data_IF_344822592276
#
_entry.id   IF_344822592276
#
_cell.length_a   1.000
_cell.length_b   1.000
_cell.length_c   1.000
_cell.angle_alpha   90.00
_cell.angle_beta   90.00
_cell.angle_gamma   90.00
#
_symmetry.space_group_name_H-M   'P 1'
#
loop_
_entity.id
_entity.type
_entity.pdbx_description
1 polymer ?
#
# COMPACT_ATOMS: atom_id res chain seq x y z
N UNK A 1 13.15 23.57 16.32
CA UNK A 1 12.98 24.80 16.04
C UNK A 1 13.83 24.80 14.30
N UNK A 2 15.33 24.27 14.64
CA UNK A 2 16.55 24.24 13.54
C UNK A 2 15.83 24.34 12.04
N UNK A 3 15.02 22.97 11.92
CA UNK A 3 13.96 23.09 10.58
C UNK A 3 13.26 23.77 10.00
N UNK A 4 12.37 24.58 11.08
CA UNK A 4 11.54 25.63 10.70
C UNK A 4 12.99 26.57 9.98
N UNK A 5 13.47 26.73 11.03
CA UNK A 5 14.45 27.97 10.71
C UNK A 5 15.05 27.95 8.98
N UNK A 6 15.26 26.58 8.85
CA UNK A 6 16.24 26.09 7.79
C UNK A 6 15.10 26.61 5.78
N UNK A 7 14.05 26.43 6.91
CA UNK A 7 12.57 26.06 5.79
C UNK A 7 12.54 27.50 5.53
N UNK A 8 12.25 28.79 6.20
CA UNK A 8 12.03 29.79 6.27
C UNK A 8 12.92 30.46 5.98
N UNK A 9 14.29 29.94 5.91
CA UNK A 9 15.46 30.62 5.00
C UNK A 9 15.75 30.38 3.74
N UNK A 10 15.15 29.54 3.41
CA UNK A 10 14.50 28.78 2.22
C UNK A 10 13.75 29.51 1.12
N UNK A 11 12.67 30.15 2.26
CA UNK A 11 11.60 30.85 1.20
C UNK A 11 11.96 32.41 0.90
N UNK A 12 12.86 32.32 2.35
CA UNK A 12 12.30 33.88 1.85
C UNK A 12 13.31 34.32 0.63
N UNK A 13 13.94 33.86 -0.09
CA UNK A 13 14.94 33.87 -1.26
C UNK A 13 13.64 33.39 -2.63
N UNK A 14 12.57 33.27 -2.53
CA UNK A 14 11.39 33.10 -3.15
C UNK A 14 12.31 32.44 -4.46
N UNK A 15 12.55 30.91 -4.28
CA UNK A 15 12.78 30.10 -5.09
C UNK A 15 11.65 29.71 -6.21
N UNK A 16 12.41 29.37 -7.80
CA UNK A 16 11.41 28.62 -8.43
C UNK A 16 11.40 27.01 -8.17
N UNK A 17 12.64 26.19 -7.60
CA UNK A 17 12.02 24.97 -7.09
C UNK A 17 12.90 24.70 -5.29
N UNK A 18 12.24 23.97 -5.06
CA UNK A 18 12.74 24.09 -3.71
C UNK A 18 12.72 22.35 -3.70
N UNK A 19 13.90 22.18 -3.09
CA UNK A 19 14.67 20.53 -2.75
C UNK A 19 14.65 20.22 -1.28
N UNK A 20 13.87 19.32 -0.89
CA UNK A 20 13.74 18.91 0.45
C UNK A 20 14.92 17.14 0.38
N UNK A 21 16.09 17.18 1.03
CA UNK A 21 16.12 16.12 1.78
C UNK A 21 16.31 15.63 2.76
N UNK A 22 15.59 14.38 2.89
CA UNK A 22 14.81 13.99 4.01
C UNK A 22 15.05 15.03 5.09
N UNK A 23 13.88 16.13 5.19
CA UNK A 23 13.82 17.10 6.12
C UNK A 23 13.35 16.76 7.85
N UNK A 24 12.74 15.62 7.45
CA UNK A 24 11.72 15.33 8.67
C UNK A 24 12.48 14.17 9.55
N UNK A 25 13.26 13.20 8.92
CA UNK A 25 14.06 12.60 9.97
C UNK A 25 14.39 12.45 11.05
N UNK A 26 14.49 13.44 11.41
CA UNK A 26 15.56 13.81 12.92
C UNK A 26 14.29 14.13 13.88
N UNK A 27 13.01 13.58 13.75
CA UNK A 27 11.71 14.40 14.21
C UNK A 27 11.07 12.99 14.72
N UNK A 28 10.57 13.53 16.36
CA UNK A 28 9.60 12.64 16.78
C UNK A 28 8.20 11.94 15.96
N UNK A 29 7.78 11.16 16.70
CA UNK A 29 6.31 10.94 15.50
C UNK A 29 5.31 12.18 15.18
N UNK A 30 5.04 12.44 16.64
CA UNK A 30 4.33 13.60 16.62
C UNK A 30 4.57 14.66 16.53
N UNK A 31 5.78 15.57 16.05
CA UNK A 31 5.91 16.29 15.39
C UNK A 31 5.95 16.70 14.09
N UNK A 32 6.71 15.01 13.73
CA UNK A 32 6.46 14.77 12.09
C UNK A 32 5.26 15.32 11.41
N UNK A 33 4.30 14.40 12.41
CA UNK A 33 2.53 14.52 11.89
C UNK A 33 2.50 15.97 11.50
N UNK A 34 2.51 16.53 12.50
CA UNK A 34 2.65 17.93 11.94
C UNK A 34 3.57 18.97 11.34
N UNK A 35 4.74 18.71 11.22
CA UNK A 35 5.69 19.26 10.24
C UNK A 35 5.46 19.18 8.98
N UNK A 36 4.60 17.52 8.70
CA UNK A 36 3.96 17.41 7.16
C UNK A 36 2.78 18.02 7.43
N UNK A 37 2.04 18.16 7.97
CA UNK A 37 0.91 19.00 7.33
C UNK A 37 1.00 20.57 7.17
N UNK A 38 2.37 21.10 7.84
CA UNK A 38 2.78 22.61 7.77
C UNK A 38 3.50 22.51 6.20
N UNK A 39 4.12 21.82 6.06
CA UNK A 39 4.87 21.67 4.88
C UNK A 39 4.21 21.91 3.31
N UNK A 40 3.22 20.69 3.78
CA UNK A 40 1.85 20.94 2.52
C UNK A 40 1.43 21.72 2.34
N UNK A 41 0.56 22.56 3.69
CA UNK A 41 0.08 23.86 3.63
C UNK A 41 0.76 24.83 2.85
N UNK A 42 2.34 25.15 3.16
CA UNK A 42 3.24 25.96 2.45
C UNK A 42 3.47 25.94 1.10
N UNK A 43 3.34 24.53 0.52
CA UNK A 43 3.65 24.04 -0.95
C UNK A 43 2.42 24.74 -1.49
N UNK A 44 1.13 24.56 -0.88
CA UNK A 44 -0.12 24.48 -2.08
C UNK A 44 -0.24 25.74 -1.80
N UNK A 45 -0.03 26.86 -0.70
CA UNK A 45 -0.47 28.16 -0.63
C UNK A 45 0.91 29.37 -1.74
N UNK A 46 2.05 28.27 -2.10
CA UNK A 46 3.47 29.19 -2.43
C UNK A 46 2.96 28.51 -3.45
N UNK A 47 2.60 27.30 -4.32
CA UNK A 47 2.66 27.08 -5.63
C UNK A 47 3.98 26.71 -6.19
N UNK A 48 4.90 26.60 -5.09
CA UNK A 48 6.46 26.30 -5.46
C UNK A 48 6.86 25.09 -6.08
N UNK A 49 7.13 24.60 -6.99
CA UNK A 49 7.92 23.32 -7.58
C UNK A 49 8.78 22.70 -6.67
N UNK A 50 8.07 21.56 -5.81
CA UNK A 50 9.22 20.88 -4.84
C UNK A 50 9.69 19.30 -4.74
N UNK A 51 11.07 19.13 -4.80
CA UNK A 51 11.40 17.53 -4.92
C UNK A 51 11.71 17.22 -3.47
N UNK A 52 11.01 16.38 -3.02
CA UNK A 52 11.29 15.70 -1.69
C UNK A 52 11.61 14.36 -1.55
N UNK A 53 12.98 14.16 -1.41
CA UNK A 53 13.69 12.64 -0.92
C UNK A 53 13.10 12.80 0.87
N UNK A 54 12.98 11.12 0.42
CA UNK A 54 12.45 10.56 1.91
C UNK A 54 12.40 9.17 1.46
N UNK A 55 12.46 8.27 3.19
CA UNK A 55 12.37 7.10 3.21
C UNK A 55 11.28 6.76 3.93
N UNK A 56 10.23 7.62 4.32
CA UNK A 56 9.12 7.33 5.01
C UNK A 56 8.30 7.90 4.38
N UNK A 57 7.30 6.37 4.08
CA UNK A 57 6.41 6.09 2.84
C UNK A 57 5.05 7.14 3.00
N UNK A 58 4.58 7.26 4.38
CA UNK A 58 3.88 8.33 5.00
C UNK A 58 4.21 9.74 4.46
N UNK A 59 5.75 10.28 4.31
CA UNK A 59 5.62 11.37 3.70
C UNK A 59 5.45 11.46 2.70
N UNK A 60 5.82 10.99 1.80
CA UNK A 60 5.90 10.26 0.25
C UNK A 60 4.43 10.58 -0.04
N UNK A 61 3.53 9.70 0.62
CA UNK A 61 1.77 9.39 0.17
C UNK A 61 1.13 10.87 0.50
N UNK A 62 1.89 11.63 1.83
CA UNK A 62 0.64 12.50 2.37
C UNK A 62 1.59 14.03 1.77
N UNK A 63 2.81 14.09 1.37
CA UNK A 63 3.00 15.31 0.88
C UNK A 63 3.01 15.85 -0.87
N UNK A 64 2.95 14.82 -1.57
CA UNK A 64 3.35 14.48 -2.85
C UNK A 64 2.15 14.83 -3.87
N UNK A 65 2.34 15.60 -5.18
CA UNK A 65 1.00 15.34 -5.59
C UNK A 65 1.80 13.91 -6.94
N UNK A 66 3.19 13.88 -7.21
CA UNK A 66 3.81 12.44 -7.73
C UNK A 66 4.49 11.69 -6.88
N UNK A 67 4.69 10.44 -7.38
CA UNK A 67 5.96 10.01 -6.42
C UNK A 67 6.67 9.30 -7.62
N UNK A 68 8.02 8.95 -7.08
CA UNK A 68 9.06 8.51 -7.91
C UNK A 68 9.03 7.28 -7.11
N UNK A 69 9.15 5.87 -7.37
CA UNK A 69 9.84 5.29 -6.66
C UNK A 69 11.36 4.51 -7.32
N UNK A 70 12.34 4.92 -6.51
CA UNK A 70 13.64 4.08 -6.83
C UNK A 70 13.87 3.05 -6.68
N UNK A 71 14.68 2.23 -7.39
CA UNK A 71 15.68 0.82 -7.00
C UNK A 71 17.21 0.85 -7.19
N UNK A 72 17.52 0.76 -6.79
CA UNK A 72 19.28 1.07 -7.43
C UNK A 72 19.32 1.76 -8.19
N UNK A 73 18.90 2.55 -8.26
CA UNK A 73 19.76 3.57 -9.25
C UNK A 73 18.47 3.96 -10.51
N UNK A 74 17.37 2.94 -10.67
CA UNK A 74 16.53 2.87 -11.77
C UNK A 74 15.20 3.15 -11.56
N UNK A 75 14.34 4.13 -12.03
CA UNK A 75 12.94 4.32 -12.10
C UNK A 75 12.13 3.11 -12.14
N UNK A 76 11.35 3.07 -11.06
CA UNK A 76 10.69 1.48 -10.70
C UNK A 76 9.12 1.80 -11.69
N UNK A 77 8.59 2.80 -10.96
CA UNK A 77 6.86 3.27 -11.36
C UNK A 77 7.32 4.86 -10.64
N UNK A 78 6.30 5.68 -11.54
CA UNK A 78 6.15 7.45 -11.34
C UNK A 78 4.44 7.15 -11.45
N UNK A 79 4.08 7.62 -10.33
CA UNK A 79 2.69 7.91 -10.52
C UNK A 79 1.93 8.92 -9.29
N UNK A 80 0.90 9.44 -9.14
CA UNK A 80 0.18 9.89 -7.94
C UNK A 80 0.30 8.81 -6.87
N UNK A 81 -0.08 9.05 -5.47
CA UNK A 81 0.08 8.73 -4.22
C UNK A 81 -1.05 7.20 -4.25
N UNK A 82 -1.88 7.55 -4.86
CA UNK A 82 -3.19 6.38 -5.12
C UNK A 82 -2.53 5.38 -6.48
N UNK A 83 -2.05 5.90 -7.72
CA UNK A 83 -1.33 4.94 -8.05
C UNK A 83 -0.47 4.10 -7.90
N UNK A 84 0.68 4.34 -7.24
CA UNK A 84 1.37 3.48 -6.58
C UNK A 84 0.56 3.13 -5.49
N UNK A 85 -0.13 3.25 -4.94
CA UNK A 85 -0.54 2.08 -3.46
C UNK A 85 -1.08 1.52 -4.36
N UNK A 86 -2.13 1.39 -5.09
CA UNK A 86 -3.42 0.53 -5.59
C UNK A 86 -2.90 -0.47 -6.80
N UNK A 87 -1.87 0.31 -7.58
CA UNK A 87 -1.32 0.14 -8.60
C UNK A 87 -0.22 -0.72 -8.90
N UNK A 88 0.40 -1.16 -7.83
CA UNK A 88 1.84 -1.32 -8.14
C UNK A 88 2.41 -2.22 -9.70
N UNK A 89 3.43 -1.40 -10.09
CA UNK A 89 3.53 -1.74 -11.27
C UNK A 89 4.67 -3.62 -10.93
N UNK A 90 4.98 -3.20 -9.84
CA UNK A 90 5.61 -4.67 -9.58
C UNK A 90 5.76 -5.14 -8.05
N UNK A 91 6.01 -6.38 -7.33
CA UNK A 91 6.46 -6.89 -6.24
C UNK A 91 6.84 -5.83 -5.11
N UNK A 92 8.15 -5.41 -6.09
CA UNK A 92 9.14 -4.75 -5.33
C UNK A 92 8.12 -3.18 -5.00
N UNK A 93 7.85 -2.43 -6.39
CA UNK A 93 7.02 -0.89 -5.68
C UNK A 93 5.82 -1.91 -4.60
N UNK A 94 5.21 -2.56 -4.88
CA UNK A 94 4.21 -2.99 -3.65
C UNK A 94 4.84 -3.25 -2.41
N UNK A 95 5.61 -4.05 -1.94
CA UNK A 95 6.48 -3.96 -0.95
C UNK A 95 6.94 -3.12 -0.18
N UNK A 96 7.69 -2.40 -1.14
CA UNK A 96 8.45 -1.00 -0.60
C UNK A 96 7.37 -0.07 -0.48
N UNK A 97 6.14 0.18 -0.52
CA UNK A 97 5.17 1.82 -0.34
C UNK A 97 4.65 1.13 0.56
N UNK A 98 4.21 -0.30 0.93
CA UNK A 98 3.19 -0.58 1.97
C UNK A 98 3.62 -2.19 2.14
N UNK A 99 2.81 -2.41 3.49
CA UNK A 99 2.82 -4.29 3.54
C UNK A 99 1.53 -4.47 2.36
N UNK A 100 2.01 -6.09 1.94
CA UNK A 100 1.30 -6.42 0.92
C UNK A 100 1.12 -8.06 1.16
N UNK A 101 0.17 -8.12 0.77
CA UNK A 101 0.12 -10.21 0.41
C UNK A 101 0.26 -10.63 -0.99
N UNK A 102 1.29 -11.66 -1.12
CA UNK A 102 1.40 -11.62 -2.42
C UNK A 102 1.05 -13.30 -2.46
N UNK A 103 0.09 -13.92 -3.66
CA UNK A 103 -0.10 -15.14 -3.67
C UNK A 103 -0.02 -15.76 -5.65
N UNK A 104 0.30 -17.10 -5.59
CA UNK A 104 0.19 -17.07 -7.22
C UNK A 104 -1.31 -17.34 -7.53
N UNK A 105 -1.24 -17.05 -8.71
CA UNK A 105 -2.62 -17.33 -9.71
C UNK A 105 -2.07 -17.34 -10.93
N UNK A 106 -3.38 -18.32 -11.30
CA UNK A 106 -3.18 -18.96 -12.87
C UNK A 106 -4.26 -18.12 -13.80
N UNK A 107 -3.83 -17.55 -15.02
CA UNK A 107 -5.04 -17.30 -15.73
C UNK A 107 -5.87 -18.23 -16.63
N UNK A 108 -6.88 -18.11 -16.09
CA UNK A 108 -8.07 -18.84 -16.89
C UNK A 108 -8.63 -18.23 -18.30
N UNK A 109 -8.90 -16.84 -18.37
CA UNK A 109 -8.77 -15.84 -19.18
C UNK A 109 -8.85 -14.43 -19.10
N UNK A 110 -8.44 -13.47 -19.99
CA UNK A 110 -8.65 -12.57 -19.93
C UNK A 110 -9.03 -11.13 -21.25
N UNK A 111 -10.12 -10.71 -20.98
CA UNK A 111 -11.24 -9.83 -21.48
C UNK A 111 -10.99 -8.74 -21.25
N UNK A 112 -11.30 -7.55 -22.13
CA UNK A 112 -11.01 -5.89 -22.45
C UNK A 112 -10.35 -5.78 -20.69
N UNK A 113 -11.69 -5.82 -20.07
CA UNK A 113 -11.56 -4.70 -18.70
C UNK A 113 -11.44 -6.07 -17.65
N UNK A 114 -11.34 -7.06 -17.85
CA UNK A 114 -10.95 -8.14 -16.70
C UNK A 114 -10.27 -9.38 -16.79
N UNK A 115 -10.04 -10.04 -15.52
CA UNK A 115 -9.07 -11.04 -15.62
C UNK A 115 -9.82 -12.21 -15.10
N UNK A 116 -9.65 -13.60 -15.42
CA UNK A 116 -10.27 -14.36 -14.44
C UNK A 116 -9.19 -15.15 -14.07
N UNK A 117 -8.76 -15.35 -13.22
CA UNK A 117 -7.73 -16.09 -12.68
C UNK A 117 -8.03 -17.35 -11.52
N UNK A 118 -7.59 -18.73 -11.47
CA UNK A 118 -7.15 -19.26 -10.55
C UNK A 118 -6.67 -19.03 -8.94
N UNK A 119 -7.01 -18.96 -8.06
CA UNK A 119 -6.47 -19.03 -6.75
C UNK A 119 -6.48 -20.16 -6.03
N UNK A 120 -5.89 -21.24 -5.22
CA UNK A 120 -6.26 -21.79 -4.22
C UNK A 120 -7.37 -22.90 -4.91
N UNK A 121 -7.07 -23.28 -6.31
CA UNK A 121 -8.63 -23.74 -6.99
C UNK A 121 -10.04 -23.47 -6.89
N UNK A 122 -9.90 -21.94 -6.51
CA UNK A 122 -11.03 -20.69 -6.80
C UNK A 122 -10.78 -20.29 -7.53
N UNK A 123 -12.41 -19.53 -8.29
CA UNK A 123 -11.99 -19.14 -9.67
C UNK A 123 -12.17 -17.25 -9.33
N UNK A 124 -11.68 -16.50 -9.54
CA UNK A 124 -11.54 -15.35 -8.88
C UNK A 124 -12.04 -14.30 -10.66
N UNK A 125 -12.59 -13.49 -10.68
CA UNK A 125 -12.53 -12.42 -11.57
C UNK A 125 -12.02 -10.74 -11.09
N UNK A 126 -10.91 -10.50 -11.47
CA UNK A 126 -10.46 -9.45 -10.72
C UNK A 126 -10.32 -8.31 -12.32
N UNK A 127 -10.20 -7.06 -11.87
CA UNK A 127 -9.92 -5.78 -12.97
C UNK A 127 -8.67 -6.28 -13.53
N UNK A 128 -8.54 -5.94 -14.95
CA UNK A 128 -7.47 -6.08 -15.55
C UNK A 128 -6.46 -4.64 -15.25
N UNK A 129 -5.07 -5.09 -14.57
CA UNK A 129 -4.28 -4.20 -14.36
C UNK A 129 -3.86 -3.23 -16.01
N UNK A 130 -3.90 -2.58 -16.29
CA UNK A 130 -3.97 -1.30 -17.36
C UNK A 130 -2.27 -1.39 -17.77
N UNK A 131 -2.06 -1.58 -19.13
CA UNK A 131 -1.21 -1.92 -19.77
C UNK A 131 -0.53 -3.57 -19.66
N UNK A 132 -0.84 -4.20 -19.17
CA UNK A 132 -0.74 -5.48 -18.90
C UNK A 132 -1.58 -6.61 -19.83
N UNK A 133 -0.94 -7.47 -21.04
CA UNK A 133 -1.85 -8.39 -21.03
C UNK A 133 -1.32 -9.60 -20.98
N UNK A 134 -2.58 -10.61 -20.46
CA UNK A 134 -2.82 -12.10 -20.20
C UNK A 134 -2.77 -12.78 -21.06
N UNK A 135 -2.30 -13.92 -20.83
CA UNK A 135 -2.93 -15.45 -21.75
C UNK A 135 -3.20 -16.38 -21.11
N UNK A 136 -4.04 -17.40 -21.51
CA UNK A 136 -4.31 -18.29 -20.75
C UNK A 136 -3.23 -19.22 -20.25
N UNK A 137 -3.52 -19.41 -18.83
CA UNK A 137 -2.29 -20.36 -18.50
C UNK A 137 -1.20 -20.06 -18.07
N UNK A 138 -1.04 -18.39 -18.12
CA UNK A 138 -0.13 -17.47 -17.73
C UNK A 138 0.42 -17.54 -16.06
N UNK A 139 1.25 -17.98 -15.68
CA UNK A 139 1.15 -17.87 -14.31
C UNK A 139 2.00 -16.21 -13.79
N UNK A 140 1.18 -15.74 -13.08
CA UNK A 140 0.91 -14.49 -12.41
C UNK A 140 1.02 -14.14 -10.51
N UNK A 141 1.11 -12.87 -10.06
CA UNK A 141 1.17 -13.23 -8.89
C UNK A 141 -0.08 -11.93 -8.60
N UNK A 142 -0.76 -12.59 -7.78
CA UNK A 142 -2.03 -11.39 -7.56
C UNK A 142 -1.23 -10.91 -5.96
N UNK A 143 -1.43 -9.64 -5.72
CA UNK A 143 -1.27 -8.44 -4.81
C UNK A 143 -2.49 -8.35 -4.03
N UNK A 144 -2.81 -8.39 -2.58
CA UNK A 144 -4.01 -7.52 -2.09
C UNK A 144 -3.34 -6.75 -0.63
N UNK A 145 -4.28 -5.45 -0.35
CA UNK A 145 -3.47 -4.92 0.89
C UNK A 145 -4.08 -5.80 2.30
N UNK A 146 -3.29 -5.43 3.35
CA UNK A 146 -3.91 -6.28 4.06
C UNK A 146 -5.20 -5.62 5.19
N UNK A 147 -5.64 -4.11 4.88
CA UNK A 147 -6.47 -3.14 5.08
C UNK A 147 -8.02 -3.89 4.71
N UNK A 148 -7.30 -4.60 3.40
CA UNK A 148 -8.56 -4.92 1.93
C UNK A 148 -8.66 -6.81 2.15
N UNK A 149 -8.27 -7.31 3.19
CA UNK A 149 -8.45 -8.87 3.05
C UNK A 149 -9.44 -9.18 5.01
N UNK A 150 -10.63 -9.20 4.46
CA UNK A 150 -11.83 -9.43 5.73
C UNK A 150 -11.25 -11.04 5.72
N UNK A 151 -12.41 -10.68 7.14
CA UNK A 151 -11.49 -11.54 8.33
C UNK A 151 -13.15 -12.03 8.87
N UNK A 152 -13.66 -13.43 8.82
CA UNK A 152 -14.86 -13.39 8.96
C UNK A 152 -15.71 -14.87 9.23
N UNK A 153 -16.69 -15.46 9.47
CA UNK A 153 -17.19 -16.33 9.49
C UNK A 153 -17.60 -17.25 8.38
N UNK A 154 -17.78 -16.02 7.03
CA UNK A 154 -18.02 -16.84 5.68
C UNK A 154 -16.91 -16.11 4.79
N UNK A 155 -16.55 -16.16 3.75
CA UNK A 155 -15.44 -15.91 2.76
C UNK A 155 -15.25 -16.93 1.82
N UNK A 156 -14.04 -16.34 1.01
CA UNK A 156 -13.69 -16.99 -0.18
C UNK A 156 -12.86 -18.70 -0.10
N UNK A 157 -11.67 -18.10 1.09
CA UNK A 157 -11.31 -18.95 1.85
C UNK A 157 -11.29 -19.51 3.01
N UNK A 158 -11.39 -20.47 3.09
CA UNK A 158 -10.84 -21.15 4.73
C UNK A 158 -9.63 -21.13 5.10
N UNK A 159 -9.22 -20.64 6.56
CA UNK A 159 -7.96 -20.17 6.85
C UNK A 159 -7.77 -20.73 8.38
N UNK A 160 -7.03 -20.59 8.98
CA UNK A 160 -6.68 -21.18 10.59
C UNK A 160 -5.62 -19.40 11.31
N UNK A 161 -5.78 -18.80 12.08
CA UNK A 161 -5.41 -17.65 12.52
C UNK A 161 -3.61 -18.36 13.08
N UNK A 162 -3.12 -17.88 12.32
CA UNK A 162 -1.29 -18.20 13.54
C UNK A 162 -1.38 -17.32 14.68
N UNK A 163 -1.54 -15.93 14.06
CA UNK A 163 -1.11 -14.58 15.47
C UNK A 163 -2.35 -13.87 14.82
N UNK A 164 -2.54 -13.14 16.43
CA UNK A 164 -3.62 -12.24 16.50
C UNK A 164 -2.95 -11.23 17.40
N UNK A 165 -2.86 -10.31 16.83
CA UNK A 165 -1.79 -8.83 17.50
C UNK A 165 -3.21 -7.78 17.97
N UNK A 166 -2.88 -7.01 18.91
CA UNK A 166 -3.99 -5.70 18.69
C UNK A 166 -3.08 -4.27 18.60
N UNK A 167 -2.83 -3.74 18.07
CA UNK A 167 -2.75 -2.41 17.72
C UNK A 167 -2.81 -1.00 18.08
N UNK A 168 -4.33 -1.28 18.91
CA UNK A 168 -4.69 -0.19 19.53
C UNK A 168 -6.12 0.15 18.67
N UNK A 169 -5.59 0.78 17.37
CA UNK A 169 -6.63 1.28 15.59
C UNK A 169 -7.06 0.18 15.27
N UNK A 170 -5.92 -0.89 15.17
CA UNK A 170 -6.14 -1.98 14.61
C UNK A 170 -6.24 -3.32 15.24
N UNK A 171 -6.52 -4.45 14.48
CA UNK A 171 -6.52 -5.63 14.88
C UNK A 171 -5.61 -6.60 13.86
N UNK A 172 -4.38 -7.25 13.64
CA UNK A 172 -3.85 -7.75 13.03
C UNK A 172 -4.31 -8.93 13.45
N UNK A 173 -4.09 -9.74 11.93
CA UNK A 173 -4.03 -11.57 12.42
C UNK A 173 -3.23 -11.70 10.78
N UNK A 174 -2.33 -12.87 10.83
CA UNK A 174 -1.79 -13.97 10.43
C UNK A 174 -2.53 -14.76 10.27
N UNK A 175 -2.94 -15.50 8.84
CA UNK A 175 -3.89 -16.25 8.28
C UNK A 175 -3.60 -17.23 7.52
N UNK A 176 -3.14 -18.62 8.05
CA UNK A 176 -2.69 -19.85 7.12
C UNK A 176 -3.97 -20.19 6.42
N UNK A 177 -3.78 -19.64 4.80
CA UNK A 177 -4.65 -20.07 4.13
C UNK A 177 -4.11 -21.22 2.86
N UNK A 178 -4.24 -22.90 2.68
CA UNK A 178 -2.79 -23.83 2.08
C UNK A 178 -1.84 -23.40 2.54
N UNK A 179 -1.33 -23.26 1.50
CA UNK A 179 0.24 -22.70 1.91
C UNK A 179 0.37 -21.63 2.62
N UNK A 180 -0.29 -20.67 2.24
CA UNK A 180 0.54 -19.05 2.06
C UNK A 180 -0.43 -18.41 3.27
N UNK A 181 0.63 -17.35 3.58
CA UNK A 181 -0.31 -16.89 4.90
C UNK A 181 -0.17 -15.72 4.73
N UNK A 182 -1.80 -14.60 4.67
CA UNK A 182 -2.20 -13.88 4.45
C UNK A 182 -1.83 -13.02 5.76
N UNK A 183 -1.88 -11.96 5.77
CA UNK A 183 -2.10 -10.61 6.41
C UNK A 183 -3.31 -9.39 6.81
N UNK A 184 -3.85 -9.51 7.18
CA UNK A 184 -5.22 -8.91 7.55
C UNK A 184 -5.43 -7.85 8.70
N UNK A 185 -5.54 -6.78 8.05
CA UNK A 185 -5.82 -5.74 9.08
C UNK A 185 -7.16 -5.12 9.28
N UNK A 186 -7.80 -5.65 10.68
CA UNK A 186 -9.00 -4.98 10.75
C UNK A 186 -9.33 -3.47 11.54
N UNK A 187 -9.69 -2.74 11.25
CA UNK A 187 -9.42 -1.31 11.96
C UNK A 187 -11.19 -1.45 12.72
N UNK A 188 -10.29 -0.61 13.93
CA UNK A 188 -11.27 -0.70 14.79
C UNK A 188 -12.26 -1.58 15.26
N UNK A 189 -11.32 -2.48 16.21
CA UNK A 189 -11.58 -4.07 16.61
C UNK A 189 -12.42 -3.74 17.92
N UNK A 190 -12.89 -2.77 18.47
CA UNK A 190 -14.11 -2.76 19.53
C UNK A 190 -15.33 -3.14 18.87
N UNK A 191 -15.36 -3.04 17.48
CA UNK A 191 -16.98 -3.27 17.33
C UNK A 191 -16.97 -4.56 16.65
N UNK A 192 -15.79 -5.11 16.52
CA UNK A 192 -15.92 -6.50 15.28
C UNK A 192 -15.51 -7.02 16.59
N UNK A 193 -16.15 -8.68 15.63
CA UNK A 193 -15.16 -9.78 17.05
C UNK A 193 -13.74 -10.00 16.44
N UNK A 194 -13.36 -10.61 17.80
CA UNK A 194 -11.41 -10.56 17.43
C UNK A 194 -11.38 -11.98 17.32
N UNK A 195 -10.41 -13.03 16.89
CA UNK A 195 -10.32 -14.40 16.37
C UNK A 195 -9.15 -14.60 17.31
N UNK A 196 -9.59 -15.94 18.33
CA UNK A 196 -8.04 -16.10 19.04
C UNK A 196 -7.08 -16.49 17.60
N UNK A 197 -5.69 -17.43 18.10
CA UNK A 197 -4.91 -17.96 17.27
C UNK A 197 -5.65 -19.40 17.45
N UNK A 198 -5.24 -20.38 17.03
CA UNK A 198 -5.55 -21.52 16.29
C UNK A 198 -7.12 -21.20 16.07
N UNK A 199 -8.22 -20.65 16.27
CA UNK A 199 -9.39 -20.06 15.84
C UNK A 199 -9.38 -20.47 13.85
N UNK A 200 -10.54 -21.37 13.23
CA UNK A 200 -11.18 -21.34 12.26
C UNK A 200 -11.77 -19.96 11.31
N UNK A 201 -11.12 -19.56 10.46
CA UNK A 201 -11.63 -18.23 10.16
C UNK A 201 -12.12 -18.77 8.55
N UNK A 202 -12.34 -17.47 7.93
CA UNK A 202 -12.44 -17.05 6.32
C UNK A 202 -11.80 -16.37 6.06
N UNK A 203 -10.92 -15.76 5.03
CA UNK A 203 -10.39 -14.86 4.18
C UNK A 203 -11.10 -14.63 3.37
N UNK A 204 -11.79 -13.69 3.35
CA UNK A 204 -12.62 -12.81 2.02
C UNK A 204 -11.99 -11.44 0.98
N UNK A 205 -11.58 -12.15 0.05
CA UNK A 205 -10.96 -11.19 -0.64
C UNK A 205 -11.95 -11.02 -2.10
N UNK A 206 -12.46 -9.28 -1.99
CA UNK A 206 -12.95 -8.87 -2.84
C UNK A 206 -12.34 -8.43 -4.18
N UNK A 207 -12.82 -8.81 -5.25
CA UNK A 207 -12.02 -8.39 -6.29
C UNK A 207 -11.62 -7.44 -6.50
N UNK A 208 -12.30 -6.43 -6.63
CA UNK A 208 -12.12 -4.94 -6.89
C UNK A 208 -10.52 -4.52 -6.22
N UNK A 209 -10.48 -5.09 -5.13
CA UNK A 209 -8.89 -4.91 -4.24
C UNK A 209 -7.81 -5.39 -4.71
N UNK A 210 -7.89 -6.95 -5.50
CA UNK A 210 -7.09 -7.67 -6.03
C UNK A 210 -6.14 -7.41 -7.41
N UNK A 211 -5.15 -6.86 -7.14
CA UNK A 211 -4.51 -6.51 -8.30
C UNK A 211 -3.08 -7.78 -9.13
N UNK A 212 -3.07 -7.58 -10.28
CA UNK A 212 -2.59 -8.49 -10.78
C UNK A 212 -1.15 -8.08 -11.25
N UNK A 213 0.14 -8.68 -10.76
CA UNK A 213 1.51 -8.07 -11.27
C UNK A 213 1.84 -9.13 -12.21
#
# INVERSE_FOLDING_TARGET
QQQRVALARALVMEPGVMLFDEPLSNLDAKLRVYMRTEIRKIQRRLGVTSIYVTHDQAEAMSLSDRIIVMNKGVIEQVGTPQEIYQYPASEFVADFIGRANFFPVEVISCIEHSVTVNAFGKTLTVPKSAGKTFKQGDKATAMVRPESVGVGKQGNFEGIVETSIFMGASQEYFIKVSNQVFNAEDVNPKTKRVYAEGEKVYVDLQPENIHII
#
